data_IF_946659091209
#
_entry.id   IF_946659091209
#
_cell.length_a   1.000
_cell.length_b   1.000
_cell.length_c   1.000
_cell.angle_alpha   90.00
_cell.angle_beta   90.00
_cell.angle_gamma   90.00
#
_symmetry.space_group_name_H-M   'P 1'
#
loop_
_entity.id
_entity.type
_entity.pdbx_description
1 polymer ?
#
# COMPACT_ATOMS: atom_id res chain seq x y z
N UNK A 1 3.68 6.45 36.16
CA UNK A 1 2.92 7.78 36.05
C UNK A 1 3.22 8.02 34.23
N UNK A 2 2.97 7.88 33.41
CA UNK A 2 3.31 8.07 31.88
C UNK A 2 2.00 8.31 31.04
N UNK A 3 1.10 10.31 30.92
CA UNK A 3 0.26 10.45 30.61
C UNK A 3 0.74 10.40 28.97
N UNK A 4 0.32 9.53 28.08
CA UNK A 4 0.40 9.63 27.01
C UNK A 4 -0.77 10.55 26.47
N UNK A 5 -0.39 11.88 26.27
CA UNK A 5 -1.64 13.08 25.70
C UNK A 5 -2.31 12.40 24.34
N UNK A 6 -2.78 11.76 24.10
CA UNK A 6 -3.66 11.19 23.21
C UNK A 6 -4.20 12.14 22.54
N UNK A 7 -3.96 12.77 20.94
CA UNK A 7 -4.62 13.43 19.90
C UNK A 7 -6.75 13.08 20.27
N UNK A 8 -7.18 13.67 20.84
CA UNK A 8 -8.40 14.01 20.44
C UNK A 8 -9.12 15.78 20.19
N UNK A 9 -8.70 15.53 18.95
CA UNK A 9 -9.80 16.95 18.73
C UNK A 9 -11.29 16.37 18.37
N UNK A 10 -12.57 17.41 18.30
CA UNK A 10 -13.41 16.37 18.33
C UNK A 10 -14.12 15.77 17.41
N UNK A 11 -14.19 14.53 17.54
CA UNK A 11 -14.46 13.37 16.94
C UNK A 11 -15.74 13.74 15.42
N UNK A 12 -15.63 14.23 14.53
CA UNK A 12 -16.03 13.74 13.60
C UNK A 12 -15.68 12.65 12.58
N UNK A 13 -15.09 11.33 13.45
CA UNK A 13 -15.23 10.47 12.24
C UNK A 13 -15.68 10.52 11.32
N UNK A 14 -15.36 10.59 9.72
CA UNK A 14 -16.10 10.46 8.91
C UNK A 14 -17.12 10.13 8.90
N UNK A 15 -18.23 10.40 9.25
CA UNK A 15 -19.77 10.22 8.94
C UNK A 15 -19.78 9.86 7.09
N UNK A 16 -20.11 8.59 7.22
CA UNK A 16 -20.30 7.54 6.02
C UNK A 16 -21.65 8.50 5.31
N UNK A 17 -21.65 9.05 4.07
CA UNK A 17 -22.73 9.71 3.68
C UNK A 17 -23.70 8.30 3.46
N UNK A 18 -25.31 8.37 4.25
CA UNK A 18 -26.14 7.28 4.76
C UNK A 18 -26.29 6.34 3.78
N UNK A 19 -26.23 6.88 2.24
CA UNK A 19 -26.31 5.87 0.87
C UNK A 19 -24.88 5.09 0.61
N UNK A 20 -24.01 5.52 0.85
CA UNK A 20 -22.76 4.90 0.81
C UNK A 20 -22.21 4.14 1.64
N UNK A 21 -22.99 4.27 2.89
CA UNK A 21 -22.82 3.01 4.77
C UNK A 21 -23.96 1.91 4.07
N UNK A 22 -25.14 2.00 2.94
CA UNK A 22 -26.04 0.85 2.57
C UNK A 22 -24.84 0.21 1.96
N UNK A 23 -24.34 1.06 0.41
CA UNK A 23 -23.37 0.55 -0.15
C UNK A 23 -22.34 -0.32 -0.01
N UNK A 24 -21.48 -0.15 1.05
CA UNK A 24 -20.76 -0.50 1.45
C UNK A 24 -21.14 -1.83 2.72
N UNK A 25 -22.34 -1.76 3.22
CA UNK A 25 -22.72 -2.91 3.88
C UNK A 25 -23.13 -4.30 2.74
N UNK A 26 -23.75 -3.50 1.78
CA UNK A 26 -24.11 -4.57 0.58
C UNK A 26 -22.83 -5.13 -0.03
N UNK A 27 -22.01 -4.54 -0.46
CA UNK A 27 -20.35 -4.94 -0.68
C UNK A 27 -19.82 -5.78 -0.10
N UNK A 28 -19.92 -5.97 1.14
CA UNK A 28 -19.57 -6.48 2.22
C UNK A 28 -20.32 -7.82 2.69
N UNK A 29 -21.46 -7.87 2.90
CA UNK A 29 -22.21 -9.20 2.60
C UNK A 29 -22.17 -9.51 1.64
N UNK A 30 -21.94 -8.96 0.29
CA UNK A 30 -21.14 -10.14 -1.47
C UNK A 30 -20.09 -11.19 -0.79
N UNK A 31 -19.08 -10.03 -0.16
CA UNK A 31 -17.84 -10.57 -0.17
C UNK A 31 -17.59 -11.60 0.96
N UNK A 32 -18.78 -11.81 1.46
CA UNK A 32 -18.81 -12.69 2.93
C UNK A 32 -19.49 -14.07 2.49
N UNK A 33 -21.09 -13.34 1.49
CA UNK A 33 -21.01 -15.01 0.85
C UNK A 33 -19.83 -15.53 -0.26
N UNK A 34 -19.68 -14.95 -0.97
CA UNK A 34 -18.59 -15.86 -1.63
C UNK A 34 -17.49 -16.25 -0.98
N UNK A 35 -17.12 -15.70 -0.15
CA UNK A 35 -15.80 -16.75 0.65
C UNK A 35 -16.96 -17.89 0.91
N UNK A 36 -17.70 -17.83 1.55
CA UNK A 36 -18.54 -18.81 2.44
C UNK A 36 -19.26 -20.09 1.06
N UNK A 37 -19.62 -19.77 0.33
CA UNK A 37 -20.10 -20.57 -1.25
C UNK A 37 -18.60 -21.48 -1.81
N UNK A 38 -17.48 -20.73 -1.64
CA UNK A 38 -16.46 -21.31 -2.17
C UNK A 38 -15.56 -21.94 -1.36
N UNK A 39 -15.82 -22.14 0.44
CA UNK A 39 -15.41 -22.65 1.55
C UNK A 39 -16.17 -23.66 1.39
N UNK A 40 -17.64 -23.87 1.13
CA UNK A 40 -17.75 -25.10 0.84
C UNK A 40 -17.19 -26.33 -0.38
N UNK A 41 -16.19 -25.73 -0.57
CA UNK A 41 -15.40 -27.46 -1.20
C UNK A 41 -14.59 -28.32 -0.21
N UNK A 42 -14.54 -27.52 0.96
CA UNK A 42 -14.86 -29.09 2.14
C UNK A 42 -15.51 -30.39 1.90
N UNK A 43 -16.80 -30.13 0.69
CA UNK A 43 -17.60 -31.06 0.77
C UNK A 43 -16.81 -31.89 -0.46
N UNK A 44 -16.06 -31.19 -1.31
CA UNK A 44 -15.04 -32.01 -2.87
C UNK A 44 -13.80 -32.81 -2.03
N UNK A 45 -13.47 -32.67 -1.17
CA UNK A 45 -12.33 -32.96 0.18
C UNK A 45 -13.09 -34.53 0.56
N UNK A 46 -14.06 -34.17 1.13
CA UNK A 46 -14.63 -35.36 1.65
C UNK A 46 -15.12 -36.12 0.45
N UNK A 47 -15.49 -35.82 -0.14
CA UNK A 47 -16.28 -37.06 -2.04
C UNK A 47 -14.99 -37.54 -2.32
N UNK A 48 -13.67 -36.62 -2.17
CA UNK A 48 -12.63 -37.08 -2.52
C UNK A 48 -11.70 -38.36 -1.65
N UNK A 49 -11.80 -38.43 -0.55
CA UNK A 49 -12.12 -39.07 0.49
C UNK A 49 -12.37 -40.46 0.73
N UNK A 50 -13.76 -40.27 0.33
CA UNK A 50 -15.08 -41.23 0.21
C UNK A 50 -14.51 -42.01 -1.39
N UNK A 51 -14.18 -41.48 -2.09
CA UNK A 51 -13.99 -42.34 -3.37
C UNK A 51 -12.54 -43.06 -3.07
N UNK A 52 -11.42 -42.69 -3.02
CA UNK A 52 -10.04 -43.18 -2.61
C UNK A 52 -10.26 -44.30 -1.98
N UNK A 53 -11.40 -44.62 -1.00
CA UNK A 53 -11.52 -45.37 0.59
C UNK A 53 -12.53 -46.81 -0.96
N UNK A 54 -13.78 -46.33 -1.69
CA UNK A 54 -14.33 -46.79 -2.32
C UNK A 54 -13.68 -47.93 -3.73
N UNK A 55 -12.44 -46.88 -4.00
CA UNK A 55 -11.71 -47.27 -5.35
C UNK A 55 -10.41 -48.52 -4.34
N UNK A 56 -10.15 -48.40 -2.87
CA UNK A 56 -9.67 -49.54 -2.52
C UNK A 56 -10.25 -50.77 -2.26
N UNK A 57 -11.25 -51.08 -2.35
CA UNK A 57 -11.97 -52.11 -2.58
C UNK A 57 -11.79 -53.28 -3.44
N UNK A 58 -11.85 -52.71 -5.04
CA UNK A 58 -11.62 -53.09 -6.43
C UNK A 58 -10.29 -53.30 -6.58
N UNK A 59 -9.28 -52.89 -6.24
CA UNK A 59 -7.61 -52.94 -6.35
C UNK A 59 -7.01 -52.85 -5.36
N UNK A 60 -5.82 -53.99 -5.16
CA UNK A 60 -5.04 -53.84 -4.13
C UNK A 60 -4.44 -52.39 -3.72
N UNK A 61 -4.62 -51.69 -3.70
CA UNK A 61 -3.96 -50.63 -2.77
C UNK A 61 -3.28 -50.27 -2.17
N UNK A 62 -1.84 -50.35 -2.09
CA UNK A 62 -0.84 -50.18 -1.01
C UNK A 62 -1.07 -49.19 0.18
N UNK A 63 -1.91 -49.34 1.39
CA UNK A 63 -2.29 -48.18 2.83
C UNK A 63 -1.29 -47.18 2.40
N UNK A 64 0.12 -47.51 2.28
CA UNK A 64 0.94 -46.02 2.48
C UNK A 64 0.71 -45.30 1.12
N UNK A 65 0.45 -46.13 -0.05
CA UNK A 65 0.38 -45.05 -1.17
C UNK A 65 -1.28 -44.44 -1.18
N UNK A 66 -2.24 -45.16 -0.43
CA UNK A 66 -3.55 -43.98 -0.64
C UNK A 66 -3.22 -42.83 0.75
N UNK A 67 -2.30 -43.18 1.87
CA UNK A 67 -2.27 -42.06 2.99
C UNK A 67 -1.28 -41.03 2.26
N UNK A 68 -0.88 -41.43 1.14
CA UNK A 68 0.50 -40.14 0.75
C UNK A 68 -0.73 -39.60 -0.45
N UNK A 69 -1.80 -39.57 -0.90
CA UNK A 69 -2.30 -39.17 -2.09
C UNK A 69 -3.71 -38.29 -1.19
N UNK A 70 -3.93 -39.00 -0.07
CA UNK A 70 -4.84 -38.15 0.91
C UNK A 70 -3.93 -36.97 1.35
N UNK A 71 -2.78 -37.27 2.11
CA UNK A 71 -1.90 -36.16 2.33
C UNK A 71 -1.43 -35.04 1.40
N UNK A 72 -1.22 -35.12 0.13
CA UNK A 72 -1.33 -34.17 -1.48
C UNK A 72 -2.51 -33.44 -1.35
N UNK A 73 -3.73 -34.32 -0.98
CA UNK A 73 -4.99 -33.54 -0.94
C UNK A 73 -5.15 -32.37 -0.35
N UNK A 74 -5.04 -32.89 0.92
CA UNK A 74 -5.38 -32.31 2.40
C UNK A 74 -4.00 -31.21 2.19
N UNK A 75 -2.59 -31.25 1.98
CA UNK A 75 -1.98 -30.08 1.82
C UNK A 75 -2.42 -29.38 0.24
N UNK A 76 -2.68 -29.64 -0.64
CA UNK A 76 -3.53 -28.45 -1.54
C UNK A 76 -4.60 -27.99 -0.90
N UNK A 77 -5.19 -28.66 -0.26
CA UNK A 77 -6.65 -27.90 0.13
C UNK A 77 -6.57 -26.85 0.64
N UNK A 78 -5.63 -27.09 2.21
CA UNK A 78 -4.89 -25.85 2.75
C UNK A 78 -4.29 -25.26 2.35
N UNK A 79 -3.85 -25.06 1.07
CA UNK A 79 -3.31 -24.23 0.38
C UNK A 79 -4.03 -23.32 -0.11
N UNK A 80 -5.46 -23.47 -1.10
CA UNK A 80 -6.61 -23.55 -1.51
C UNK A 80 -7.49 -22.60 -0.75
N UNK A 81 -7.37 -23.04 0.73
CA UNK A 81 -7.82 -22.35 1.96
C UNK A 81 -6.98 -20.69 2.12
N UNK A 82 -5.67 -20.95 2.68
CA UNK A 82 -5.07 -19.53 2.60
C UNK A 82 -4.93 -18.94 1.63
N UNK A 83 -5.40 -19.46 0.50
CA UNK A 83 -5.43 -18.32 -0.72
C UNK A 83 -6.59 -17.46 -0.32
N UNK A 84 -7.86 -18.16 -0.67
CA UNK A 84 -9.33 -17.85 -0.35
C UNK A 84 -9.19 -16.86 0.52
N UNK A 85 -8.41 -17.03 2.13
CA UNK A 85 -8.39 -16.29 3.13
C UNK A 85 -7.87 -14.23 2.64
N UNK A 86 -6.94 -15.00 2.38
CA UNK A 86 -6.03 -13.88 1.85
C UNK A 86 -6.53 -12.70 0.54
N UNK A 87 -6.99 -13.36 -0.34
CA UNK A 87 -8.19 -12.91 -1.75
C UNK A 87 -8.96 -11.77 -0.98
N UNK A 88 -9.71 -12.70 0.40
CA UNK A 88 -11.14 -12.51 0.86
C UNK A 88 -10.47 -10.64 1.80
N UNK A 89 -9.37 -11.03 2.44
CA UNK A 89 -8.99 -10.35 3.09
C UNK A 89 -8.80 -9.15 2.42
N UNK A 90 -7.41 -8.92 1.19
CA UNK A 90 -7.25 -8.31 0.69
C UNK A 90 -8.58 -7.41 -0.58
N UNK A 91 -9.16 -8.14 -0.76
CA UNK A 91 -10.93 -7.30 -0.96
C UNK A 91 -11.64 -6.61 -0.05
N UNK A 92 -11.29 -6.80 1.00
CA UNK A 92 -12.46 -6.48 2.41
C UNK A 92 -11.41 -5.14 2.82
N UNK A 93 -9.89 -5.49 2.62
CA UNK A 93 -9.23 -3.82 2.69
C UNK A 93 -9.16 -3.44 1.65
N UNK A 94 -9.64 -3.29 0.62
CA UNK A 94 -10.16 -2.42 -1.04
C UNK A 94 -11.12 -1.90 -0.56
N UNK A 95 -12.25 -2.73 -0.36
CA UNK A 95 -13.12 -2.12 0.15
C UNK A 95 -13.72 -1.18 1.07
N UNK A 96 -12.60 -1.36 2.27
CA UNK A 96 -12.64 -0.11 3.01
C UNK A 96 -11.68 1.28 2.59
N UNK A 97 -10.75 0.63 2.24
CA UNK A 97 -9.83 1.77 1.57
C UNK A 97 -10.93 2.64 0.75
N UNK A 98 -11.66 1.98 -0.24
CA UNK A 98 -12.39 2.84 -1.01
C UNK A 98 -13.54 3.61 -0.33
N UNK A 99 -14.04 3.42 0.80
CA UNK A 99 -15.31 3.86 1.50
C UNK A 99 -14.77 4.75 2.48
N UNK A 100 -13.52 4.50 3.38
CA UNK A 100 -13.16 5.27 4.65
C UNK A 100 -11.89 5.76 4.09
N UNK A 101 -11.11 5.19 3.40
CA UNK A 101 -9.46 5.90 3.36
C UNK A 101 -9.90 7.27 2.19
N UNK A 102 -10.81 6.85 1.39
CA UNK A 102 -11.43 8.28 0.31
C UNK A 102 -11.47 8.95 0.70
N UNK A 103 -12.33 9.22 2.28
CA UNK A 103 -12.46 10.42 2.95
C UNK A 103 -11.38 10.94 3.84
N UNK A 104 -10.44 10.30 3.88
CA UNK A 104 -8.67 11.13 3.98
C UNK A 104 -8.89 10.75 2.64
N UNK A 105 -9.22 12.20 1.89
CA UNK A 105 -8.53 12.86 0.34
C UNK A 105 -7.57 13.22 1.33
N UNK A 106 -5.97 13.17 0.96
CA UNK A 106 -4.63 13.95 0.86
C UNK A 106 -5.29 15.12 0.54
N UNK A 107 -5.20 16.01 1.82
CA UNK A 107 -5.46 17.39 1.97
C UNK A 107 -4.37 18.37 1.50
N UNK A 108 -4.17 18.38 -0.18
CA UNK A 108 -3.05 19.09 -0.35
C UNK A 108 -3.09 20.42 0.96
N UNK A 109 -1.64 21.00 0.81
CA UNK A 109 -1.52 22.67 1.85
C UNK A 109 -2.03 23.47 0.70
N UNK A 110 -2.38 24.92 1.45
CA UNK A 110 -2.98 25.50 0.71
C UNK A 110 -1.87 26.50 0.26
N UNK A 111 -2.34 27.19 -1.11
CA UNK A 111 -1.03 27.60 -2.08
C UNK A 111 -0.28 28.09 -1.30
N UNK A 112 -0.81 29.58 -0.88
CA UNK A 112 0.19 30.22 0.56
C UNK A 112 0.88 29.29 1.20
N UNK A 113 0.66 28.57 2.27
CA UNK A 113 1.63 27.41 2.78
C UNK A 113 2.50 26.89 1.91
N UNK A 114 2.21 26.17 0.99
CA UNK A 114 3.50 25.80 0.14
C UNK A 114 4.23 26.67 -0.73
N UNK A 115 3.80 28.08 -1.02
CA UNK A 115 4.69 29.16 -1.36
C UNK A 115 5.65 29.33 0.11
N UNK A 116 5.38 29.60 1.34
CA UNK A 116 6.00 29.53 2.41
C UNK A 116 7.07 28.83 2.78
N UNK A 117 6.69 27.11 2.51
CA UNK A 117 7.69 26.63 2.86
C UNK A 117 8.76 26.41 1.84
N UNK A 118 8.14 26.45 0.66
CA UNK A 118 9.35 26.56 -0.56
C UNK A 118 9.83 27.70 -0.52
N UNK A 119 10.04 29.01 -0.10
CA UNK A 119 10.63 29.66 -0.07
C UNK A 119 12.00 29.81 0.71
N UNK A 120 11.60 29.04 1.85
CA UNK A 120 12.31 28.52 3.20
C UNK A 120 13.45 27.79 2.55
N UNK A 121 12.41 26.38 1.94
CA UNK A 121 13.54 25.35 1.65
C UNK A 121 14.71 25.83 0.67
N UNK A 122 14.15 26.81 -0.21
CA UNK A 122 15.16 26.95 -1.50
C UNK A 122 16.15 28.23 -0.75
N UNK A 123 16.07 29.29 0.02
CA UNK A 123 17.05 30.14 0.88
C UNK A 123 17.44 29.44 1.92
N UNK A 124 17.43 28.21 2.37
CA UNK A 124 18.62 27.19 2.84
C UNK A 124 18.70 26.03 2.10
N UNK A 125 18.92 25.95 0.59
CA UNK A 125 19.31 24.86 -0.02
C UNK A 125 20.62 24.02 0.62
N UNK A 126 21.37 24.51 0.87
CA UNK A 126 22.66 23.96 1.29
C UNK A 126 22.47 23.03 2.08
N UNK A 127 21.00 23.88 3.44
CA UNK A 127 21.10 22.81 4.64
C UNK A 127 19.59 23.00 4.90
N UNK A 128 18.78 22.47 4.17
CA UNK A 128 17.24 22.45 4.54
C UNK A 128 16.70 21.85 5.51
N UNK A 129 17.33 21.81 6.73
CA UNK A 129 17.09 21.38 7.94
C UNK A 129 16.37 22.29 8.85
N UNK A 130 15.30 22.74 9.01
CA UNK A 130 14.89 24.00 10.13
C UNK A 130 15.14 23.79 11.57
N UNK A 131 15.52 24.78 12.33
CA UNK A 131 15.63 24.30 13.79
C UNK A 131 14.11 23.86 14.18
N UNK A 132 14.13 23.23 15.73
CA UNK A 132 12.44 23.37 16.11
C UNK A 132 12.19 24.68 16.41
N UNK A 133 12.47 26.22 16.33
CA UNK A 133 11.91 27.38 16.33
C UNK A 133 11.89 27.73 15.09
N UNK A 134 12.30 27.55 13.88
CA UNK A 134 12.08 27.77 12.86
C UNK A 134 10.62 26.97 12.40
N UNK A 135 10.42 25.94 12.68
CA UNK A 135 9.25 24.52 12.32
C UNK A 135 8.16 25.20 12.84
N UNK A 136 8.27 25.92 14.74
CA UNK A 136 6.80 26.31 14.90
C UNK A 136 6.51 27.65 14.23
N UNK A 137 7.58 28.94 13.61
CA UNK A 137 7.22 29.32 13.47
C UNK A 137 6.44 29.11 11.68
N UNK A 138 6.66 27.98 10.59
CA UNK A 138 6.75 27.75 9.96
C UNK A 138 4.69 27.20 9.97
N UNK A 139 5.19 26.37 10.92
CA UNK A 139 3.72 25.99 11.40
C UNK A 139 2.46 27.03 11.93
N UNK A 140 3.06 28.09 12.06
CA UNK A 140 2.23 29.02 12.04
C UNK A 140 1.83 29.74 11.73
N UNK A 141 2.30 30.44 10.28
CA UNK A 141 2.30 31.06 9.16
C UNK A 141 1.77 29.83 8.41
N UNK A 142 2.21 28.99 8.02
CA UNK A 142 1.23 28.04 7.21
C UNK A 142 -0.27 27.35 7.62
N UNK A 143 -0.29 27.63 9.21
CA UNK A 143 -1.63 26.82 9.83
C UNK A 143 -1.54 25.50 9.68
N UNK A 144 -0.50 25.37 9.90
CA UNK A 144 -0.40 23.39 9.72
C UNK A 144 0.45 23.06 11.29
N UNK A 145 0.75 21.55 11.36
CA UNK A 145 1.04 21.23 12.67
C UNK A 145 2.78 21.08 12.52
N UNK A 146 3.82 21.58 13.16
CA UNK A 146 4.82 21.45 13.14
C UNK A 146 5.08 19.82 13.03
N UNK A 147 4.85 18.87 13.41
CA UNK A 147 4.85 17.60 12.80
C UNK A 147 4.97 17.38 11.38
N UNK A 148 3.31 18.22 10.62
CA UNK A 148 3.52 18.28 9.10
C UNK A 148 4.20 19.24 8.43
N UNK A 149 4.89 19.91 8.63
CA UNK A 149 6.17 20.96 8.56
C UNK A 149 7.15 19.65 8.36
N UNK A 150 7.27 19.12 9.78
CA UNK A 150 8.31 18.29 9.77
C UNK A 150 8.93 17.00 8.66
N UNK A 151 7.44 16.52 8.36
CA UNK A 151 7.29 15.53 7.32
C UNK A 151 7.26 16.31 6.15
N UNK A 152 6.82 17.32 5.76
CA UNK A 152 7.20 18.03 4.26
C UNK A 152 8.65 18.47 4.00
N UNK A 153 9.23 19.11 5.10
CA UNK A 153 10.84 18.73 4.74
C UNK A 153 11.24 17.93 4.26
N UNK A 154 11.11 16.48 5.10
CA UNK A 154 11.92 15.38 4.86
C UNK A 154 11.69 14.87 3.73
N UNK A 155 10.56 14.81 3.05
CA UNK A 155 9.69 14.70 1.94
C UNK A 155 10.24 15.15 0.37
N UNK A 156 10.60 16.86 0.79
CA UNK A 156 11.22 17.92 -0.11
C UNK A 156 12.65 17.42 -0.45
N UNK A 157 13.57 17.04 0.73
CA UNK A 157 14.22 16.68 0.56
C UNK A 157 14.55 15.30 -0.38
N UNK A 158 13.94 14.29 -0.57
CA UNK A 158 14.13 12.93 -0.35
C UNK A 158 14.20 13.42 -2.34
N UNK A 159 12.92 14.05 -2.46
CA UNK A 159 12.12 14.46 -3.67
C UNK A 159 13.35 15.46 -4.69
N UNK A 160 14.36 16.45 -3.53
CA UNK A 160 14.77 17.30 -4.24
C UNK A 160 16.25 16.60 -5.03
N UNK A 161 16.99 15.83 -4.26
CA UNK A 161 18.43 14.70 -4.14
C UNK A 161 18.05 13.75 -5.25
N UNK A 162 16.68 13.56 -5.55
CA UNK A 162 16.23 12.31 -6.38
C UNK A 162 16.28 13.27 -7.76
N UNK A 163 15.89 14.91 -7.85
CA UNK A 163 15.99 15.27 -9.46
C UNK A 163 17.31 15.85 -9.99
N UNK A 164 18.13 15.95 -8.86
CA UNK A 164 19.32 16.84 -8.90
C UNK A 164 20.28 15.40 -9.48
N UNK A 165 20.24 13.64 -8.95
CA UNK A 165 20.88 13.11 -9.56
C UNK A 165 20.06 12.29 -10.70
N UNK A 166 18.95 12.70 -11.43
CA UNK A 166 18.40 12.66 -12.80
C UNK A 166 18.63 13.59 -13.43
N UNK A 167 19.49 14.89 -13.23
CA UNK A 167 19.74 15.91 -13.71
C UNK A 167 20.86 15.72 -14.09
N UNK A 168 21.97 15.36 -13.17
CA UNK A 168 23.38 14.84 -13.40
C UNK A 168 23.63 13.93 -14.59
N UNK A 169 22.56 13.06 -14.22
CA UNK A 169 22.77 11.75 -15.21
C UNK A 169 22.54 12.21 -16.66
N UNK A 170 21.54 12.76 -16.59
CA UNK A 170 20.78 13.33 -18.52
C UNK A 170 22.47 14.28 -18.49
N UNK A 171 23.29 15.16 -17.84
CA UNK A 171 23.99 15.68 -18.30
C UNK A 171 25.37 14.85 -18.39
N UNK A 172 25.21 14.21 -17.87
CA UNK A 172 26.39 13.22 -18.08
C UNK A 172 26.41 12.50 -19.83
N UNK A 173 24.45 11.89 -20.09
CA UNK A 173 24.07 11.30 -21.05
C UNK A 173 24.85 12.30 -22.17
N UNK A 174 24.40 13.33 -22.09
CA UNK A 174 24.19 14.66 -23.14
C UNK A 174 26.39 14.91 -23.32
N UNK A 175 26.85 15.03 -22.55
CA UNK A 175 27.70 15.38 -22.50
C UNK A 175 28.87 14.15 -23.42
N UNK A 176 28.76 12.74 -23.09
CA UNK A 176 28.84 11.83 -24.03
C UNK A 176 28.48 11.62 -25.01
N UNK A 177 27.56 11.97 -25.45
CA UNK A 177 26.51 12.27 -27.27
C UNK A 177 27.47 13.43 -27.48
N UNK A 178 27.47 14.42 -26.90
CA UNK A 178 29.06 15.54 -27.85
C UNK A 178 30.15 15.08 -27.82
N UNK A 179 31.27 14.58 -26.82
CA UNK A 179 32.50 14.22 -27.18
C UNK A 179 32.42 12.64 -28.40
N UNK A 180 31.26 12.27 -28.78
CA UNK A 180 31.30 11.32 -29.24
C UNK A 180 30.96 11.57 -31.08
N UNK A 181 30.17 12.84 -30.98
CA UNK A 181 30.05 13.94 -32.30
C UNK A 181 31.24 14.85 -32.76
N UNK A 182 32.25 14.73 -32.05
CA UNK A 182 33.03 15.80 -32.41
C UNK A 182 34.59 15.09 -32.79
N UNK A 183 33.99 13.62 -32.69
CA UNK A 183 35.73 12.88 -34.07
C UNK A 183 35.30 12.54 -35.25
N UNK A 184 33.74 13.10 -35.58
CA UNK A 184 33.02 12.89 -36.93
C UNK A 184 33.69 14.05 -37.84
N UNK A 185 33.90 15.24 -37.10
CA UNK A 185 33.78 16.67 -37.94
C UNK A 185 34.85 17.04 -37.98
N UNK A 186 36.31 16.57 -37.21
CA UNK A 186 37.42 16.97 -37.84
C UNK A 186 38.56 16.64 -38.80
N UNK A 187 38.23 15.75 -39.61
CA UNK A 187 38.82 15.11 -40.90
C UNK A 187 38.33 15.72 -41.87
N UNK A 188 38.90 17.20 -42.06
CA UNK A 188 38.31 17.46 -43.69
C UNK A 188 39.72 19.02 -43.65
#
# INVERSE_FOLDING_TARGET
MLLAEGIDGPEKCGTVAPDDQVDYRKKLADIRKTYHDEMSCEQFTNHVKDLLRDQASVRPIIKPEMDKMISIIEKKFSHIQIQLKQFTCENIMVLRTRFFDARRKRRNFSKAATEILNEYFNSHIADPYPSEEDKEELARQCQITVSQVSNWFGNKRIRYKKTIAKAQEANMFAAKTAHGNNFYYNQF
#
